data_IF_218981616875
#
_entry.id   IF_218981616875
#
_cell.length_a   1.000
_cell.length_b   1.000
_cell.length_c   1.000
_cell.angle_alpha   90.00
_cell.angle_beta   90.00
_cell.angle_gamma   90.00
#
_symmetry.space_group_name_H-M   'P 1'
#
loop_
_entity.id
_entity.type
_entity.pdbx_description
1 polymer ?
#
# COMPACT_ATOMS: atom_id res chain seq x y z
N UNK A 1 -22.85 9.73 26.00
CA UNK A 1 -22.63 8.78 25.12
C UNK A 1 -22.40 9.22 23.91
N UNK A 2 -21.07 9.33 23.15
CA UNK A 2 -20.86 10.23 21.85
C UNK A 2 -20.81 9.36 20.53
N UNK A 3 -21.57 9.66 19.69
CA UNK A 3 -21.44 9.17 18.31
C UNK A 3 -20.34 9.22 17.52
N UNK A 4 -19.26 8.43 17.40
CA UNK A 4 -18.23 9.04 16.84
C UNK A 4 -18.50 8.97 15.28
N UNK A 5 -18.48 9.96 14.31
CA UNK A 5 -18.58 10.41 13.41
C UNK A 5 -17.94 9.37 12.12
N UNK A 6 -18.74 8.00 12.14
CA UNK A 6 -18.40 6.96 11.02
C UNK A 6 -18.24 7.05 9.35
N UNK A 7 -18.78 9.27 9.19
CA UNK A 7 -18.67 9.09 7.88
C UNK A 7 -17.70 9.88 7.08
N UNK A 8 -16.20 10.11 8.08
CA UNK A 8 -15.64 11.44 7.30
C UNK A 8 -14.06 10.62 7.24
N UNK A 9 -13.65 10.02 6.19
CA UNK A 9 -11.97 10.03 5.54
C UNK A 9 -11.28 11.07 5.89
N UNK A 10 -11.48 12.45 6.24
CA UNK A 10 -10.24 13.22 7.25
C UNK A 10 -10.00 12.94 8.63
N UNK A 11 -9.86 12.01 8.84
CA UNK A 11 -9.40 11.90 10.39
C UNK A 11 -8.66 10.37 9.87
N UNK A 12 -8.77 9.11 8.48
CA UNK A 12 -7.61 8.84 8.38
C UNK A 12 -5.85 9.04 8.73
N UNK A 13 -5.27 8.11 9.53
CA UNK A 13 -4.29 8.42 9.88
C UNK A 13 -3.12 8.13 8.52
N UNK A 14 -2.44 9.16 8.04
CA UNK A 14 -1.44 8.86 6.77
C UNK A 14 -0.39 7.54 7.29
N UNK A 15 -0.11 6.87 6.08
CA UNK A 15 0.28 5.86 6.04
C UNK A 15 1.68 5.79 4.72
N UNK A 16 2.77 5.94 5.13
CA UNK A 16 3.49 6.14 4.05
C UNK A 16 4.23 4.76 3.26
N UNK A 17 4.93 4.88 2.08
CA UNK A 17 5.84 3.81 1.93
C UNK A 17 6.79 3.49 2.52
N UNK A 18 7.00 1.76 2.85
CA UNK A 18 8.04 1.57 3.60
C UNK A 18 7.73 2.08 5.57
N UNK A 19 6.52 1.94 5.44
CA UNK A 19 6.24 2.66 7.11
C UNK A 19 5.57 1.58 7.82
N UNK A 20 5.91 0.94 9.19
CA UNK A 20 4.88 0.32 9.96
C UNK A 20 4.49 1.36 11.35
N UNK A 21 3.09 1.14 11.35
CA UNK A 21 2.71 1.41 12.34
C UNK A 21 1.83 0.44 13.33
N UNK A 22 2.10 0.41 14.55
CA UNK A 22 1.54 -0.33 15.73
C UNK A 22 0.02 0.31 16.05
N UNK A 23 -1.21 -0.18 16.60
CA UNK A 23 -2.43 0.71 16.86
C UNK A 23 -3.00 -0.72 17.51
N UNK A 24 -4.35 -0.27 17.84
CA UNK A 24 -4.84 -1.30 18.31
C UNK A 24 -6.57 -1.10 17.99
N UNK A 25 -7.59 -1.68 18.08
CA UNK A 25 -8.79 -2.29 18.41
C UNK A 25 -9.29 -2.19 19.55
N UNK A 26 -9.90 -0.76 20.04
CA UNK A 26 -10.04 -0.65 21.38
C UNK A 26 -11.58 -0.85 21.94
N UNK A 27 -12.55 -1.49 20.76
CA UNK A 27 -13.78 -1.92 20.62
C UNK A 27 -14.30 -2.43 19.42
N UNK A 28 -15.44 -3.40 20.10
CA UNK A 28 -15.86 -4.05 18.81
C UNK A 28 -16.43 -3.76 17.95
N UNK A 29 -16.38 -4.49 16.57
CA UNK A 29 -16.92 -3.60 15.33
C UNK A 29 -16.39 -2.24 15.26
N UNK A 30 -15.41 -2.25 15.20
CA UNK A 30 -14.01 -0.38 15.53
C UNK A 30 -13.37 -0.94 14.16
N UNK A 31 -13.17 0.10 13.65
CA UNK A 31 -12.60 0.19 12.18
C UNK A 31 -11.40 1.29 12.60
N UNK A 32 -9.96 1.08 12.09
CA UNK A 32 -9.08 2.08 11.77
C UNK A 32 -8.63 2.87 10.46
N UNK A 33 -8.99 3.80 9.97
CA UNK A 33 -8.58 4.54 8.90
C UNK A 33 -7.48 4.83 8.57
N UNK A 34 -6.85 4.50 7.30
CA UNK A 34 -5.59 4.97 7.29
C UNK A 34 -5.72 5.52 5.55
N UNK A 35 -4.87 6.60 5.59
CA UNK A 35 -4.34 7.00 3.83
C UNK A 35 -3.40 6.65 3.46
N UNK A 36 -3.33 6.58 1.74
CA UNK A 36 -1.75 6.62 1.56
C UNK A 36 -1.58 7.50 -0.04
N UNK A 37 -0.92 8.00 -0.48
CA UNK A 37 -0.85 8.43 -1.98
C UNK A 37 -0.04 7.26 -2.66
N UNK A 38 -0.65 7.10 -3.78
CA UNK A 38 -0.10 6.15 -4.57
C UNK A 38 -0.21 6.85 -6.42
N UNK A 39 0.58 6.04 -7.18
CA UNK A 39 0.91 6.39 -8.32
C UNK A 39 0.18 5.70 -9.47
N UNK A 40 -0.68 5.60 -10.57
CA UNK A 40 -0.99 4.63 -11.59
C UNK A 40 -0.10 3.62 -11.85
N UNK A 41 -0.60 2.46 -11.76
CA UNK A 41 0.11 0.86 -11.73
C UNK A 41 1.41 0.89 -10.61
N UNK A 42 1.00 1.34 -10.04
CA UNK A 42 2.16 0.99 -8.25
C UNK A 42 1.46 -0.37 -8.25
N UNK A 43 1.64 -1.19 -7.69
CA UNK A 43 1.46 -2.35 -6.97
C UNK A 43 1.98 -2.46 -5.36
N UNK A 44 1.07 -2.42 -5.09
CA UNK A 44 0.95 -2.01 -3.27
C UNK A 44 0.71 -3.09 -2.43
N UNK A 45 1.47 -3.25 -1.43
CA UNK A 45 1.45 -4.27 -0.90
C UNK A 45 0.91 -4.28 1.22
N UNK A 46 -0.07 -4.53 1.30
CA UNK A 46 -0.72 -3.56 2.66
C UNK A 46 -0.51 -5.52 3.46
N UNK A 47 0.35 -5.41 4.83
CA UNK A 47 0.03 -6.27 5.64
C UNK A 47 -0.40 -5.84 7.01
N UNK A 48 -1.55 -6.40 7.48
CA UNK A 48 -1.96 -6.18 8.66
C UNK A 48 -1.67 -7.27 9.75
N UNK A 49 -0.52 -7.53 10.56
CA UNK A 49 -0.40 -8.40 11.83
C UNK A 49 -1.02 -8.33 12.93
N UNK A 50 -1.38 -9.30 13.61
CA UNK A 50 -2.08 -9.36 14.78
C UNK A 50 -1.16 -10.25 15.74
N UNK A 51 -0.86 -9.92 16.85
CA UNK A 51 -0.30 -10.79 17.61
C UNK A 51 -0.90 -11.25 18.59
N UNK A 52 -1.99 -11.37 18.54
CA UNK A 52 -3.34 -11.79 19.69
C UNK A 52 -3.91 -13.08 19.39
N UNK A 53 -5.47 -12.47 19.15
CA UNK A 53 -6.30 -13.26 18.69
C UNK A 53 -7.51 -12.61 17.29
N UNK A 54 -6.98 -11.63 16.91
CA UNK A 54 -7.61 -10.59 15.89
C UNK A 54 -8.05 -11.70 14.52
N UNK A 55 -9.02 -11.73 13.95
CA UNK A 55 -9.13 -11.83 12.42
C UNK A 55 -8.71 -10.74 11.42
N UNK A 56 -7.58 -10.37 11.03
CA UNK A 56 -7.29 -9.39 10.10
C UNK A 56 -8.40 -9.41 9.32
N UNK A 57 -8.67 -8.12 9.32
CA UNK A 57 -9.56 -7.96 7.59
C UNK A 57 -8.73 -6.15 7.34
N UNK A 58 -8.64 -6.70 5.59
CA UNK A 58 -8.04 -5.21 5.26
C UNK A 58 -9.06 -4.64 3.91
N UNK A 59 -9.69 -3.61 4.19
CA UNK A 59 -10.36 -3.31 2.90
C UNK A 59 -9.54 -2.00 2.21
N UNK A 60 -9.78 -1.80 0.74
CA UNK A 60 -8.56 -1.04 -0.04
C UNK A 60 -10.20 -0.37 -0.47
N UNK A 61 -10.41 1.23 -0.94
CA UNK A 61 -11.02 2.30 -1.22
C UNK A 61 -10.12 2.88 -2.21
N UNK A 62 -10.60 3.49 -2.86
CA UNK A 62 -10.09 4.65 -3.66
C UNK A 62 -10.80 6.25 -3.53
N UNK A 63 -10.62 7.15 -3.70
CA UNK A 63 -11.19 8.82 -3.34
C UNK A 63 -12.57 8.66 -3.66
N UNK A 64 -13.10 7.58 -4.66
CA UNK A 64 -14.43 8.22 -4.09
C UNK A 64 -15.06 7.23 -3.58
N UNK A 65 -14.78 6.46 -2.69
CA UNK A 65 -14.97 5.40 -1.46
C UNK A 65 -15.64 4.27 -2.62
N UNK A 66 -14.94 3.71 -3.49
CA UNK A 66 -15.14 2.68 -4.55
C UNK A 66 -13.85 1.61 -3.95
N UNK A 67 -14.50 0.23 -3.11
CA UNK A 67 -14.19 -0.86 -2.38
C UNK A 67 -13.37 -1.08 -3.93
N UNK A 68 -11.39 -1.41 -3.93
CA UNK A 68 -11.26 -2.07 -4.91
C UNK A 68 -10.34 -3.43 -4.27
N UNK A 69 -10.44 -3.66 -3.35
CA UNK A 69 -10.17 -4.99 -2.60
C UNK A 69 -10.51 -5.10 -1.48
N UNK A 70 -10.51 -6.35 -1.00
CA UNK A 70 -10.97 -7.15 0.67
C UNK A 70 -10.08 -8.23 0.62
N UNK A 71 -9.48 -8.16 1.91
CA UNK A 71 -9.19 -9.92 2.44
C UNK A 71 -8.99 -10.06 3.71
N UNK A 72 -9.01 -11.11 4.35
CA UNK A 72 -8.89 -11.37 5.71
C UNK A 72 -8.30 -12.84 5.62
N UNK A 73 -7.55 -13.42 7.25
CA UNK A 73 -7.08 -13.86 7.31
C UNK A 73 -7.43 -14.69 9.05
N UNK A 74 -7.00 -15.63 9.62
CA UNK A 74 -6.51 -15.84 10.59
C UNK A 74 -5.10 -15.81 10.59
N UNK A 75 -4.97 -14.90 11.46
CA UNK A 75 -3.46 -14.33 11.90
C UNK A 75 -3.47 -13.36 10.89
N UNK A 76 -1.75 -13.42 10.48
CA UNK A 76 -1.70 -11.82 9.46
C UNK A 76 -2.33 -11.90 8.17
N UNK A 77 -2.76 -11.11 7.55
CA UNK A 77 -3.18 -11.00 6.24
C UNK A 77 -2.70 -10.18 5.31
N UNK A 78 -2.52 -10.74 4.54
CA UNK A 78 -1.53 -9.57 3.09
C UNK A 78 -2.44 -9.35 2.15
N UNK A 79 -3.07 -7.87 1.27
CA UNK A 79 -3.09 -7.69 0.61
C UNK A 79 -2.16 -6.91 -0.75
N UNK A 80 -2.26 -7.43 -1.81
CA UNK A 80 -1.53 -7.39 -2.68
C UNK A 80 -2.45 -6.87 -4.05
N UNK A 81 -2.11 -5.24 -4.08
CA UNK A 81 -3.35 -4.81 -5.69
C UNK A 81 -2.45 -3.96 -6.37
N UNK A 82 -2.64 -4.13 -7.55
CA UNK A 82 -2.05 -3.06 -8.79
C UNK A 82 -2.96 -2.18 -8.84
N UNK A 83 -2.68 -1.06 -8.64
CA UNK A 83 -3.51 0.60 -8.58
C UNK A 83 -3.61 0.83 -10.04
N UNK A 84 -5.02 0.65 -10.45
CA UNK A 84 -4.78 1.41 -11.94
C UNK A 84 -4.93 2.80 -12.19
N UNK A 85 -5.53 3.89 -11.07
CA UNK A 85 -5.13 5.09 -11.00
C UNK A 85 -4.67 5.71 -10.01
N UNK A 86 -3.71 6.78 -10.32
CA UNK A 86 -3.11 7.33 -9.15
C UNK A 86 -3.73 8.22 -8.04
N UNK A 87 -3.51 8.55 -7.23
CA UNK A 87 -4.06 9.14 -6.19
C UNK A 87 -4.08 9.41 -4.50
N UNK A 88 -5.35 9.59 -4.19
CA UNK A 88 -5.39 9.29 -2.43
C UNK A 88 -5.84 7.78 -2.56
N UNK A 89 -5.45 6.91 -2.12
CA UNK A 89 -6.19 5.68 -1.38
C UNK A 89 -6.37 5.47 0.31
N UNK A 90 -7.60 4.75 0.86
CA UNK A 90 -7.86 4.18 1.95
C UNK A 90 -7.67 3.26 2.16
N UNK A 91 -7.34 2.84 3.28
CA UNK A 91 -7.57 1.11 4.17
C UNK A 91 -8.64 1.40 5.19
N UNK A 92 -9.22 0.78 5.26
CA UNK A 92 -9.92 -0.04 6.87
C UNK A 92 -9.65 -1.06 6.80
N UNK A 93 -8.91 -1.15 8.05
CA UNK A 93 -8.76 -2.26 9.09
C UNK A 93 -9.43 -2.47 9.92
N UNK A 94 -10.12 -3.79 10.21
CA UNK A 94 -11.06 -4.34 11.27
C UNK A 94 -10.66 -5.91 11.62
N UNK A 95 -11.43 -6.00 12.51
CA UNK A 95 -11.50 -7.58 12.79
C UNK A 95 -12.64 -8.50 11.82
N UNK A 96 -12.55 -9.28 11.60
CA UNK A 96 -13.30 -9.85 10.38
C UNK A 96 -14.49 -10.69 11.45
N UNK A 97 -15.82 -10.08 11.27
CA UNK A 97 -16.98 -10.26 11.94
C UNK A 97 -17.14 -9.38 13.24
N UNK A 98 -15.82 -8.65 14.17
CA UNK A 98 -15.78 -7.46 14.46
C UNK A 98 -16.35 -7.69 16.19
N UNK A 99 -15.94 -9.25 16.27
CA UNK A 99 -16.18 -9.67 17.69
C UNK A 99 -14.90 -9.65 18.87
N UNK A 100 -13.92 -9.22 18.45
CA UNK A 100 -12.62 -9.26 19.10
C UNK A 100 -12.27 -7.69 18.82
N UNK A 101 -11.17 -7.94 20.12
CA UNK A 101 -10.50 -6.12 20.21
C UNK A 101 -9.15 -6.84 20.63
N UNK A 102 -7.97 -5.46 20.00
CA UNK A 102 -6.97 -6.01 20.28
C UNK A 102 -5.81 -5.61 19.91
N UNK A 103 -4.44 -5.63 20.11
CA UNK A 103 -3.32 -4.79 19.29
C UNK A 103 -2.90 -5.68 17.72
N UNK A 104 -2.38 -4.69 17.00
CA UNK A 104 -1.86 -4.96 15.75
C UNK A 104 -1.23 -4.13 15.35
N UNK A 105 -0.49 -4.36 13.63
CA UNK A 105 0.47 -4.02 12.84
C UNK A 105 -0.01 -3.53 11.45
N UNK A 106 0.00 -2.67 11.02
CA UNK A 106 -0.19 -2.12 9.64
C UNK A 106 1.27 -1.77 8.88
N UNK A 107 1.68 -2.68 7.94
CA UNK A 107 2.62 -1.87 6.87
C UNK A 107 2.58 -1.61 5.64
N UNK A 108 2.95 -0.82 4.81
CA UNK A 108 2.90 -0.16 3.39
C UNK A 108 3.96 -0.60 2.57
N UNK A 109 3.78 -1.22 1.43
CA UNK A 109 5.35 -1.37 0.18
C UNK A 109 4.33 -1.31 -0.75
N UNK A 110 5.96 -0.79 -1.47
CA UNK A 110 5.54 -1.02 -3.20
C UNK A 110 6.43 -1.79 -3.49
N UNK A 111 5.97 -2.86 -4.39
CA UNK A 111 6.62 -4.19 -4.94
C UNK A 111 6.97 -3.87 -6.58
N UNK A 112 6.54 -2.58 -7.03
CA UNK A 112 7.41 -2.47 -8.00
C UNK A 112 9.23 -1.84 -8.55
N UNK A 113 9.37 -1.99 -7.06
CA UNK A 113 11.21 -1.71 -7.14
C UNK A 113 11.41 -2.86 -7.33
N UNK A 114 11.30 -4.17 -7.51
CA UNK A 114 12.25 -5.56 -7.80
C UNK A 114 12.76 -5.53 -8.70
N UNK A 115 13.68 -4.30 -9.24
CA UNK A 115 14.77 -4.87 -9.83
C UNK A 115 14.95 -5.02 -11.75
N UNK A 116 14.03 -3.95 -12.20
CA UNK A 116 14.12 -3.38 -13.52
C UNK A 116 14.61 -2.26 -13.67
N UNK A 117 15.78 -1.15 -13.33
CA UNK A 117 16.50 -0.21 -13.82
C UNK A 117 17.30 -0.95 -14.39
N UNK A 118 17.18 -1.74 -15.21
CA UNK A 118 18.45 -1.90 -16.71
C UNK A 118 18.09 -0.88 -16.84
N UNK A 119 19.06 0.17 -16.47
CA UNK A 119 19.50 1.63 -17.42
C UNK A 119 18.90 1.50 -19.17
N UNK A 120 17.98 2.01 -19.45
CA UNK A 120 18.41 2.36 -21.30
C UNK A 120 19.49 2.91 -21.55
N UNK A 121 20.53 2.39 -22.01
CA UNK A 121 21.66 2.46 -22.63
C UNK A 121 21.38 3.11 -23.74
N UNK A 122 20.96 4.30 -23.85
CA UNK A 122 21.02 5.23 -25.03
C UNK A 122 22.39 4.90 -25.34
N UNK A 123 22.92 4.06 -26.20
CA UNK A 123 24.26 4.24 -26.84
C UNK A 123 24.03 4.77 -28.04
N UNK A 124 23.73 5.89 -27.97
CA UNK A 124 23.49 7.71 -29.06
C UNK A 124 24.93 8.07 -29.08
N UNK A 125 26.04 7.78 -29.58
CA UNK A 125 27.47 8.45 -29.73
C UNK A 125 28.60 7.91 -30.25
N UNK A 126 28.36 8.21 -31.94
CA UNK A 126 28.86 8.60 -32.71
C UNK A 126 30.35 7.98 -32.85
N UNK A 127 30.79 6.60 -33.78
CA UNK A 127 32.20 6.46 -34.13
C UNK A 127 32.26 7.47 -35.21
N UNK A 128 33.14 8.24 -35.30
CA UNK A 128 33.97 8.75 -36.56
C UNK A 128 34.63 8.30 -37.68
N UNK A 129 34.30 8.32 -38.99
CA UNK A 129 34.69 7.60 -40.10
C UNK A 129 35.96 7.52 -39.94
N UNK A 130 37.06 6.43 -40.00
CA UNK A 130 38.25 6.56 -40.07
C UNK A 130 38.69 6.46 -41.65
N UNK A 131 38.93 7.92 -42.23
CA UNK A 131 39.78 7.89 -43.80
C UNK A 131 40.89 7.15 -43.40
N UNK A 132 41.36 6.92 -44.28
CA UNK A 132 42.79 6.08 -44.68
C UNK A 132 43.91 7.10 -45.22
N UNK A 133 45.55 6.92 -43.95
CA UNK A 133 46.62 7.42 -43.77
C UNK A 133 47.27 6.75 -44.26
N UNK A 134 47.79 5.95 -45.33
CA UNK A 134 49.48 5.78 -45.82
C UNK A 134 49.97 7.13 -45.82
N UNK A 135 51.28 7.59 -45.90
CA UNK A 135 52.36 6.67 -45.88
C UNK A 135 53.78 6.88 -44.85
N UNK A 136 54.73 6.49 -44.72
CA UNK A 136 56.05 6.88 -45.11
C UNK A 136 56.83 5.36 -45.64
#
# INVERSE_FOLDING_TARGET
MSLQRLNNPAGARALEFGQTVSASLDALAEMDAYSFQATAGDVVRVRMSEPDSLEPQIELFDAQGQRLAITSSFGDTILDVRLENGGTFFLLLSDEGGEETGGYSVSLQKLNNSGETMGSVSVQGQFPSQSPHRPR
#
